data_IF_969658450258
#
_entry.id   IF_969658450258
#
_cell.length_a   1.000
_cell.length_b   1.000
_cell.length_c   1.000
_cell.angle_alpha   90.00
_cell.angle_beta   90.00
_cell.angle_gamma   90.00
#
_symmetry.space_group_name_H-M   'P 1'
#
loop_
_entity.id
_entity.type
_entity.pdbx_description
1 polymer ?
#
# COMPACT_ATOMS: atom_id res chain seq x y z
N UNK A 1 -27.34 -19.34 16.99
CA UNK A 1 -27.81 -19.29 15.62
C UNK A 1 -26.92 -19.51 14.28
N UNK A 2 -26.60 -20.24 13.48
CA UNK A 2 -25.59 -20.11 12.51
C UNK A 2 -25.95 -19.08 11.61
N UNK A 3 -25.39 -18.58 10.88
CA UNK A 3 -25.36 -17.67 10.06
C UNK A 3 -26.10 -18.74 8.78
N UNK A 4 -26.77 -18.47 7.75
CA UNK A 4 -26.76 -18.86 6.70
C UNK A 4 -26.64 -18.56 5.30
N UNK A 5 -26.37 -19.07 4.66
CA UNK A 5 -25.09 -18.35 3.46
C UNK A 5 -26.14 -17.23 2.91
N UNK A 6 -25.28 -15.80 2.33
CA UNK A 6 -26.05 -14.79 1.93
C UNK A 6 -26.76 -14.99 0.55
N UNK A 7 -27.42 -14.23 0.38
CA UNK A 7 -27.97 -14.44 -1.31
C UNK A 7 -27.26 -13.78 -2.25
N UNK A 8 -27.08 -14.56 -3.11
CA UNK A 8 -26.24 -14.05 -4.57
C UNK A 8 -26.47 -12.68 -5.02
N UNK A 9 -25.93 -11.84 -5.87
CA UNK A 9 -25.70 -10.43 -6.20
C UNK A 9 -27.25 -10.99 -7.44
N UNK A 10 -27.17 -11.48 -8.10
CA UNK A 10 -28.17 -11.63 -9.29
C UNK A 10 -29.71 -11.79 -8.63
N UNK A 11 -30.08 -12.99 -7.53
CA UNK A 11 -31.35 -13.54 -6.78
C UNK A 11 -31.97 -11.43 -5.94
N UNK A 12 -30.57 -11.31 -5.76
CA UNK A 12 -31.17 -10.02 -5.10
C UNK A 12 -31.73 -8.54 -6.32
N UNK A 13 -30.89 -8.85 -7.51
CA UNK A 13 -30.85 -7.46 -8.55
C UNK A 13 -32.49 -8.15 -9.36
N UNK A 14 -32.83 -9.48 -9.76
CA UNK A 14 -33.82 -9.82 -9.88
C UNK A 14 -35.04 -9.29 -8.93
N UNK A 15 -34.90 -9.74 -7.30
CA UNK A 15 -35.91 -9.31 -6.14
C UNK A 15 -36.30 -7.62 -6.96
N UNK A 16 -35.15 -6.63 -7.47
CA UNK A 16 -35.30 -5.50 -7.22
C UNK A 16 -36.09 -5.19 -9.05
N UNK A 17 -36.18 -5.82 -9.82
CA UNK A 17 -36.57 -5.66 -11.23
C UNK A 17 -38.30 -6.45 -10.88
N UNK A 18 -38.21 -7.53 -10.09
CA UNK A 18 -39.65 -7.48 -9.94
C UNK A 18 -40.35 -6.77 -8.88
N UNK A 19 -40.10 -6.15 -8.14
CA UNK A 19 -40.25 -4.89 -7.06
C UNK A 19 -40.96 -3.80 -7.98
N UNK A 20 -40.25 -3.40 -9.28
CA UNK A 20 -39.92 -2.60 -10.55
C UNK A 20 -41.41 -2.50 -11.01
N UNK A 21 -41.34 -3.78 -11.70
CA UNK A 21 -42.64 -4.11 -11.98
C UNK A 21 -43.72 -4.28 -10.66
N UNK A 22 -43.73 -3.68 -10.18
CA UNK A 22 -45.47 -3.83 -9.38
C UNK A 22 -45.29 -5.06 -8.65
N UNK A 23 -44.87 -6.18 -8.41
CA UNK A 23 -44.77 -7.35 -7.82
C UNK A 23 -45.30 -7.26 -6.35
N UNK A 24 -46.36 -7.74 -5.63
CA UNK A 24 -45.97 -8.02 -3.84
C UNK A 24 -44.89 -8.57 -3.18
N UNK A 25 -44.50 -8.52 -2.62
CA UNK A 25 -43.37 -8.94 -1.78
C UNK A 25 -43.56 -11.04 -1.56
N UNK A 26 -44.92 -10.90 -1.34
CA UNK A 26 -44.94 -12.31 -0.77
C UNK A 26 -44.84 -13.30 -2.33
N UNK A 27 -45.43 -12.74 -3.06
CA UNK A 27 -45.40 -13.37 -4.57
C UNK A 27 -43.68 -13.52 -5.38
N UNK A 28 -43.17 -12.11 -4.60
CA UNK A 28 -41.59 -12.40 -5.21
C UNK A 28 -41.16 -13.88 -4.45
N UNK A 29 -41.00 -13.63 -3.07
CA UNK A 29 -40.87 -14.49 -2.20
C UNK A 29 -41.21 -15.79 -2.79
N UNK A 30 -42.08 -16.11 -2.78
CA UNK A 30 -42.63 -17.20 -3.23
C UNK A 30 -41.95 -18.13 -4.57
N UNK A 31 -41.76 -16.97 -6.09
CA UNK A 31 -41.18 -17.11 -6.95
C UNK A 31 -39.78 -17.30 -6.94
N UNK A 32 -39.21 -17.13 -6.47
CA UNK A 32 -37.49 -17.00 -6.15
C UNK A 32 -37.09 -17.96 -5.32
N UNK A 33 -38.28 -18.75 -4.17
CA UNK A 33 -38.28 -19.48 -2.78
C UNK A 33 -37.81 -18.62 -1.60
N UNK A 34 -37.65 -17.71 -1.79
CA UNK A 34 -36.95 -16.90 -0.46
C UNK A 34 -38.37 -16.01 0.12
N UNK A 35 -37.75 -15.97 1.62
CA UNK A 35 -38.78 -15.55 2.60
C UNK A 35 -38.77 -14.19 1.82
N UNK A 36 -40.62 -13.89 2.37
CA UNK A 36 -40.88 -12.69 2.28
C UNK A 36 -40.63 -11.45 2.73
N UNK A 37 -39.92 -11.27 4.67
CA UNK A 37 -39.08 -10.79 4.89
C UNK A 37 -37.90 -10.33 4.55
N UNK A 38 -37.13 -11.42 3.35
CA UNK A 38 -35.80 -11.43 3.23
C UNK A 38 -35.84 -10.05 2.11
N UNK A 39 -36.96 -10.58 0.90
CA UNK A 39 -37.49 -9.94 -0.34
C UNK A 39 -37.79 -8.36 0.42
N UNK A 40 -38.17 -7.50 1.76
CA UNK A 40 -38.44 -6.50 2.05
C UNK A 40 -37.34 -6.20 2.52
N UNK A 41 -36.65 -6.81 2.84
CA UNK A 41 -35.06 -6.19 3.80
C UNK A 41 -34.78 -5.87 2.68
N UNK A 42 -34.45 -6.54 1.42
CA UNK A 42 -33.23 -6.03 0.16
C UNK A 42 -34.36 -4.82 -0.11
N UNK A 43 -35.82 -4.23 -0.62
CA UNK A 43 -36.37 -3.60 -1.03
C UNK A 43 -35.89 -2.45 0.07
N UNK A 44 -36.11 -2.50 1.10
CA UNK A 44 -35.55 -1.45 2.04
C UNK A 44 -34.46 -0.98 1.85
N UNK A 45 -33.33 -1.67 1.94
CA UNK A 45 -31.74 -1.25 1.83
C UNK A 45 -31.74 -0.68 0.36
N UNK A 46 -32.20 -0.64 -0.82
CA UNK A 46 -31.92 -0.09 -2.17
C UNK A 46 -32.83 1.05 -2.02
N UNK A 47 -33.84 1.09 -1.39
CA UNK A 47 -34.61 2.41 -1.19
C UNK A 47 -33.92 3.77 -0.59
N UNK A 48 -32.73 2.93 0.56
CA UNK A 48 -32.26 3.82 1.72
C UNK A 48 -30.55 3.79 0.38
N UNK A 49 -30.42 3.03 0.21
CA UNK A 49 -28.49 3.02 -0.34
C UNK A 49 -28.40 2.96 -1.41
N UNK A 50 -29.47 2.98 -2.52
CA UNK A 50 -29.46 2.51 -3.90
C UNK A 50 -28.20 1.52 -4.42
N UNK A 51 -28.23 0.27 -3.54
CA UNK A 51 -27.24 -0.67 -3.79
C UNK A 51 -27.59 -2.01 -3.22
N UNK A 52 -27.85 -2.81 -4.39
CA UNK A 52 -27.63 -4.10 -3.89
C UNK A 52 -26.74 -5.37 -3.31
N UNK A 53 -25.42 -4.90 -3.42
CA UNK A 53 -24.58 -4.79 -3.02
C UNK A 53 -24.13 -5.00 -0.97
N UNK A 54 -23.81 -5.94 -0.82
CA UNK A 54 -23.54 -5.63 0.90
C UNK A 54 -22.21 -4.76 0.88
N UNK A 55 -22.57 -3.61 1.98
CA UNK A 55 -21.18 -3.10 2.39
C UNK A 55 -20.20 -3.85 3.32
N UNK A 56 -18.43 -3.55 2.87
CA UNK A 56 -17.90 -4.09 3.75
C UNK A 56 -18.14 -4.07 4.87
N UNK A 57 -17.84 -5.07 5.82
CA UNK A 57 -18.00 -4.70 7.34
C UNK A 57 -17.12 -3.42 7.63
N UNK A 58 -17.36 -2.67 8.65
CA UNK A 58 -15.81 -1.61 8.90
C UNK A 58 -14.74 -2.29 9.73
N UNK A 59 -14.88 -3.42 9.96
CA UNK A 59 -14.02 -4.15 10.47
C UNK A 59 -14.08 -3.61 12.50
N UNK A 60 -12.62 -4.46 13.03
CA UNK A 60 -12.10 -3.86 13.90
C UNK A 60 -11.40 -2.49 13.79
N UNK A 61 -11.50 -1.17 15.03
CA UNK A 61 -10.62 -0.13 14.71
C UNK A 61 -9.20 -0.49 15.21
N UNK A 62 -7.96 0.12 14.22
CA UNK A 62 -7.16 0.24 14.66
C UNK A 62 -6.48 0.38 15.69
N UNK A 63 -5.32 -0.30 16.46
CA UNK A 63 -4.84 -0.08 17.41
C UNK A 63 -3.93 0.87 17.38
N UNK A 64 -3.56 1.61 16.12
CA UNK A 64 -2.78 2.71 16.56
C UNK A 64 -3.87 3.90 15.69
N UNK A 65 -3.45 5.00 16.56
CA UNK A 65 -4.50 5.93 16.30
C UNK A 65 -3.98 6.69 14.97
N UNK A 66 -4.48 7.73 14.06
CA UNK A 66 -4.49 8.48 12.93
C UNK A 66 -2.97 9.67 13.58
N UNK A 67 -2.71 10.01 14.56
CA UNK A 67 -2.09 10.69 14.97
C UNK A 67 -0.98 10.02 15.02
N UNK A 68 -1.05 8.54 16.17
CA UNK A 68 0.08 7.73 15.91
C UNK A 68 0.69 7.45 14.84
N UNK A 69 0.16 6.97 14.23
CA UNK A 69 0.50 6.75 13.01
C UNK A 69 1.46 8.13 12.03
N UNK A 70 0.79 9.18 11.68
CA UNK A 70 1.29 10.53 11.54
C UNK A 70 2.57 10.77 12.10
N UNK A 71 2.67 10.44 13.35
CA UNK A 71 3.96 10.31 14.06
C UNK A 71 5.12 9.83 13.85
N UNK A 72 4.71 8.04 13.53
CA UNK A 72 5.60 7.27 12.72
C UNK A 72 6.01 7.74 11.71
N UNK A 73 5.39 8.24 10.94
CA UNK A 73 5.75 8.44 9.49
C UNK A 73 6.75 9.38 9.45
N UNK A 74 6.00 10.54 10.13
CA UNK A 74 7.10 11.75 10.23
C UNK A 74 8.65 10.98 10.43
N UNK A 75 9.15 10.22 11.99
CA UNK A 75 9.99 10.07 12.52
C UNK A 75 10.78 8.77 11.17
N UNK A 76 10.05 8.13 10.48
CA UNK A 76 10.62 7.38 9.44
C UNK A 76 10.92 7.85 8.60
N UNK A 77 10.22 9.21 7.90
CA UNK A 77 10.71 10.05 6.93
C UNK A 77 12.23 10.76 7.15
N UNK A 78 12.20 11.59 8.29
CA UNK A 78 13.69 12.27 9.01
C UNK A 78 14.72 10.87 9.43
N UNK A 79 13.89 9.79 9.86
CA UNK A 79 15.24 8.59 9.94
C UNK A 79 14.86 7.31 9.34
N UNK A 80 15.17 7.05 8.27
CA UNK A 80 15.00 5.91 7.66
C UNK A 80 15.80 4.73 7.81
N UNK A 81 16.42 4.85 8.73
CA UNK A 81 17.20 3.77 9.58
C UNK A 81 16.78 3.47 10.76
N UNK A 82 15.64 4.23 11.39
CA UNK A 82 14.61 3.54 12.68
C UNK A 82 14.48 2.47 12.55
N UNK A 83 14.76 1.54 13.55
CA UNK A 83 14.11 0.33 13.95
C UNK A 83 12.85 0.33 14.28
N UNK A 84 11.90 -0.71 13.67
CA UNK A 84 10.58 -1.27 14.79
C UNK A 84 10.78 -1.13 16.08
N UNK A 85 11.58 -1.53 16.35
CA UNK A 85 11.80 -1.55 18.23
C UNK A 85 11.79 0.23 18.61
N UNK A 86 12.27 1.19 17.76
CA UNK A 86 12.05 2.15 18.27
C UNK A 86 11.16 2.56 18.44
N UNK A 87 10.26 2.14 17.28
CA UNK A 87 8.93 2.74 16.81
C UNK A 87 7.74 2.32 17.97
N UNK A 88 8.18 0.84 18.36
CA UNK A 88 7.38 0.40 19.62
C UNK A 88 7.58 1.49 20.62
N UNK A 89 8.70 1.54 21.10
CA UNK A 89 9.17 2.43 22.20
C UNK A 89 8.61 3.65 22.10
N UNK A 90 8.92 4.32 21.42
CA UNK A 90 8.30 5.85 21.06
C UNK A 90 6.62 6.10 21.27
N UNK A 91 6.03 4.81 20.99
CA UNK A 91 4.35 4.81 20.95
C UNK A 91 3.71 3.71 22.83
N UNK A 92 4.86 3.52 22.90
CA UNK A 92 4.82 2.64 24.51
C UNK A 92 4.91 4.36 25.64
N UNK A 93 6.22 4.86 24.73
CA UNK A 93 6.17 6.36 25.73
C UNK A 93 4.72 7.17 25.53
N UNK A 94 4.23 7.07 24.42
CA UNK A 94 2.95 7.63 24.34
C UNK A 94 1.43 6.96 24.93
N UNK A 95 1.68 6.29 25.94
CA UNK A 95 0.89 5.38 26.54
C UNK A 95 -0.05 4.21 25.46
N UNK A 96 0.79 3.77 23.94
CA UNK A 96 0.12 2.94 23.36
C UNK A 96 1.08 1.71 23.21
N UNK A 97 0.52 0.89 23.48
CA UNK A 97 1.17 -0.97 23.80
C UNK A 97 0.83 -1.45 22.93
N UNK A 98 1.53 -1.17 21.37
CA UNK A 98 1.96 -1.88 20.62
C UNK A 98 2.96 -3.52 19.84
N UNK A 99 2.90 -4.40 19.27
CA UNK A 99 3.89 -5.03 19.16
C UNK A 99 4.87 -4.85 17.67
N UNK A 100 5.56 -5.31 17.50
CA UNK A 100 6.52 -5.13 16.33
C UNK A 100 5.82 -5.08 14.97
N UNK A 101 4.99 -6.31 15.12
CA UNK A 101 4.00 -6.54 13.82
C UNK A 101 3.07 -5.56 13.13
N UNK A 102 2.45 -4.97 14.36
CA UNK A 102 1.22 -4.04 14.44
C UNK A 102 2.26 -2.57 13.16
N UNK A 103 3.49 -2.50 14.05
CA UNK A 103 3.83 -1.71 13.28
C UNK A 103 4.82 -1.29 11.99
N UNK A 104 4.40 -3.13 11.54
CA UNK A 104 4.68 -3.20 10.18
C UNK A 104 3.63 -3.44 9.54
N UNK A 105 3.40 -3.58 9.65
CA UNK A 105 1.77 -3.56 8.90
C UNK A 105 1.18 -2.62 8.70
N UNK A 106 1.12 -1.34 9.68
CA UNK A 106 0.63 -0.13 9.81
C UNK A 106 2.01 0.98 8.50
N UNK A 107 3.51 0.57 8.36
CA UNK A 107 4.08 1.26 7.35
C UNK A 107 3.80 0.52 5.95
N UNK A 108 3.40 -1.17 5.89
CA UNK A 108 3.00 -1.79 5.00
C UNK A 108 1.95 -0.60 4.39
N UNK A 109 0.83 -0.43 5.16
CA UNK A 109 -0.41 0.01 4.67
C UNK A 109 0.32 1.61 4.24
N UNK A 110 0.59 2.08 4.73
CA UNK A 110 1.06 3.49 3.84
C UNK A 110 2.62 3.46 2.83
N UNK A 111 2.64 1.89 1.94
CA UNK A 111 3.45 1.83 1.35
C UNK A 111 5.30 1.98 1.49
N UNK A 112 5.05 2.07 2.58
CA UNK A 112 6.97 1.36 3.31
C UNK A 112 6.55 0.41 3.14
N UNK A 113 8.23 0.02 2.41
CA UNK A 113 8.77 -0.65 2.75
C UNK A 113 10.00 -1.04 3.25
N UNK A 114 10.98 -2.15 3.74
CA UNK A 114 12.34 -2.18 3.87
C UNK A 114 13.49 -2.02 2.92
N UNK A 115 13.97 -1.25 2.78
CA UNK A 115 15.28 -1.50 2.28
C UNK A 115 16.38 -1.34 2.63
N UNK A 116 17.23 -2.14 1.28
CA UNK A 116 19.17 -1.67 2.14
C UNK A 116 19.38 -0.44 1.00
N UNK A 117 20.20 0.51 1.58
CA UNK A 117 20.79 1.22 1.53
C UNK A 117 21.96 1.30 0.07
N UNK A 118 22.14 1.77 -1.18
CA UNK A 118 23.54 1.22 -2.10
C UNK A 118 24.54 1.74 -1.42
N UNK A 119 25.54 0.89 -1.73
CA UNK A 119 27.07 1.33 -1.07
C UNK A 119 27.66 2.54 -2.15
N UNK A 120 27.81 3.58 -1.77
CA UNK A 120 28.44 4.77 -2.61
C UNK A 120 29.52 5.05 -2.33
N UNK A 121 30.38 5.73 -3.45
CA UNK A 121 31.45 6.52 -2.79
C UNK A 121 31.24 7.90 -2.08
N UNK A 122 32.35 7.95 -0.69
CA UNK A 122 31.92 9.09 -0.30
C UNK A 122 32.42 10.34 -1.02
N UNK A 123 31.34 11.42 -1.19
CA UNK A 123 32.35 12.63 -1.85
C UNK A 123 31.80 13.39 -1.35
N UNK A 124 32.83 14.36 -1.79
CA UNK A 124 33.27 15.88 -0.66
C UNK A 124 32.55 16.60 -1.54
N UNK A 125 32.31 17.95 -1.02
CA UNK A 125 31.79 18.97 -1.49
C UNK A 125 31.74 19.34 -2.93
N UNK A 126 33.49 19.16 -2.93
CA UNK A 126 33.97 19.94 -3.88
C UNK A 126 34.02 18.30 -5.57
N UNK A 127 33.89 17.64 -4.81
CA UNK A 127 33.80 16.41 -6.02
C UNK A 127 32.56 16.74 -6.72
N UNK A 128 31.58 16.63 -5.59
CA UNK A 128 30.15 17.01 -6.19
C UNK A 128 29.97 18.14 -6.85
N UNK A 129 30.58 19.32 -6.47
CA UNK A 129 30.74 20.55 -7.63
C UNK A 129 31.55 20.07 -8.73
N UNK A 130 32.39 19.53 -8.81
CA UNK A 130 33.63 19.60 -10.42
C UNK A 130 32.44 18.37 -11.19
N UNK A 131 31.48 17.62 -10.57
CA UNK A 131 30.94 16.58 -11.24
C UNK A 131 29.47 17.19 -11.89
N UNK A 132 29.11 18.13 -11.20
CA UNK A 132 27.76 19.42 -11.28
C UNK A 132 28.27 20.22 -12.71
N UNK A 133 29.20 20.56 -12.65
CA UNK A 133 29.94 21.66 -13.63
C UNK A 133 29.92 21.04 -14.92
N UNK A 134 30.80 19.81 -14.80
CA UNK A 134 31.53 18.91 -15.87
C UNK A 134 29.88 18.33 -16.56
N UNK A 135 28.96 17.99 -15.57
CA UNK A 135 27.71 17.62 -16.39
C UNK A 135 26.98 18.63 -17.27
N UNK A 136 26.59 20.03 -16.50
CA UNK A 136 25.94 21.11 -17.29
C UNK A 136 26.89 21.45 -18.07
N UNK A 137 28.05 21.53 -18.25
CA UNK A 137 28.76 22.15 -19.50
C UNK A 137 29.02 20.70 -20.76
N UNK A 138 28.89 19.72 -20.55
CA UNK A 138 28.16 18.62 -21.31
C UNK A 138 26.84 17.94 -21.26
N UNK A 139 26.16 18.72 -20.90
CA UNK A 139 24.38 18.44 -21.06
C UNK A 139 24.31 18.61 -22.56
N UNK A 140 24.52 19.35 -23.35
CA UNK A 140 23.77 19.64 -24.52
C UNK A 140 24.99 19.38 -25.75
N UNK A 141 25.81 18.36 -25.75
CA UNK A 141 26.72 18.46 -26.45
C UNK A 141 26.61 16.99 -27.35
N UNK A 142 26.72 17.01 -28.74
CA UNK A 142 26.59 16.15 -29.93
C UNK A 142 26.92 15.24 -29.79
N UNK A 143 26.33 13.93 -30.33
CA UNK A 143 26.75 12.66 -30.14
C UNK A 143 27.87 12.61 -31.14
N UNK A 144 28.22 13.28 -31.82
CA UNK A 144 29.57 13.48 -32.61
C UNK A 144 30.82 13.65 -31.85
N UNK A 145 30.66 14.99 -30.85
CA UNK A 145 31.78 15.21 -29.76
C UNK A 145 31.85 13.62 -28.61
N UNK A 146 31.22 13.22 -28.69
CA UNK A 146 31.48 11.92 -27.64
C UNK A 146 32.14 10.51 -28.53
N UNK A 147 31.45 10.61 -29.92
CA UNK A 147 32.37 9.76 -30.62
C UNK A 147 34.19 9.46 -30.45
N UNK A 148 34.22 11.13 -30.15
CA UNK A 148 35.55 11.74 -30.45
C UNK A 148 35.85 10.78 -29.45
N UNK A 149 35.51 10.42 -28.21
CA UNK A 149 36.61 10.01 -26.71
C UNK A 149 36.55 8.67 -26.93
N UNK A 150 37.77 8.69 -26.09
CA UNK A 150 38.12 7.34 -26.00
C UNK A 150 38.47 7.08 -24.31
N UNK A 151 37.40 6.25 -23.67
CA UNK A 151 37.27 6.11 -22.44
C UNK A 151 38.61 4.73 -22.20
N UNK A 152 38.95 5.09 -21.34
CA UNK A 152 39.98 4.11 -20.43
C UNK A 152 39.80 3.92 -18.89
N UNK A 153 39.64 2.63 -18.34
CA UNK A 153 39.90 3.00 -16.47
C UNK A 153 40.62 1.61 -16.24
N UNK A 154 41.42 1.38 -15.80
CA UNK A 154 42.19 0.13 -14.60
C UNK A 154 41.38 -0.63 -13.32
N UNK A 155 40.93 -1.71 -14.04
CA UNK A 155 40.44 -2.80 -12.95
C UNK A 155 41.56 -3.83 -12.64
N UNK A 156 41.13 -3.79 -10.97
CA UNK A 156 42.18 -5.12 -10.45
C UNK A 156 41.45 -6.55 -10.65
N UNK A 157 41.73 -7.81 -11.40
CA UNK A 157 40.96 -8.75 -11.29
C UNK A 157 41.62 -9.62 -10.58
N UNK A 158 40.93 -10.52 -9.66
CA UNK A 158 41.93 -11.30 -8.59
C UNK A 158 41.46 -12.68 -9.01
N UNK A 159 42.39 -13.68 -9.56
CA UNK A 159 42.11 -14.91 -9.74
C UNK A 159 41.95 -16.10 -9.15
N UNK A 160 41.73 -15.91 -7.92
CA UNK A 160 40.90 -17.01 -6.68
C UNK A 160 40.92 -15.10 -5.58
N UNK A 161 39.47 -14.99 -5.37
CA UNK A 161 39.16 -14.76 -4.25
C UNK A 161 37.69 -14.16 -4.22
N UNK A 162 37.45 -15.02 -2.11
CA UNK A 162 35.82 -14.73 -2.32
C UNK A 162 35.17 -13.16 -2.23
N UNK A 163 35.43 -12.69 -3.38
CA UNK A 163 34.25 -11.33 -3.12
C UNK A 163 33.11 -11.46 -3.87
N UNK A 164 32.38 -12.42 -2.82
CA UNK A 164 30.81 -12.58 -2.55
C UNK A 164 30.50 -10.85 -2.47
N UNK A 165 30.42 -10.28 -3.07
CA UNK A 165 29.70 -8.87 -3.19
C UNK A 165 29.34 -8.82 -3.86
N UNK A 166 28.26 -9.04 -4.51
CA UNK A 166 27.55 -9.26 -5.82
C UNK A 166 27.06 -7.50 -5.35
N UNK A 167 27.51 -6.76 -6.53
CA UNK A 167 27.09 -5.37 -6.58
C UNK A 167 26.25 -5.33 -7.64
N UNK A 168 25.32 -5.12 -6.89
CA UNK A 168 23.40 -4.72 -7.04
C UNK A 168 23.28 -3.41 -7.87
#
# INVERSE_FOLDING_TARGET
MAKTRELCKDIRDQILDLNKAGIGYGTIGKQLGEKATTVGAIIRKWKKFKMTVNHPRSGSPCKISPRGASMIMRKVRDQPRTTRQNLVNDLKRAGTTVSKKTISNTLRRHGLKSCSARKVPLLKPVHVQAHLKFSNDHLDDPEEEWEKVMWSDERKIELFGLNSTRLV
#
